data_IF_068360238791
#
_entry.id   IF_068360238791
#
_cell.length_a   1.000
_cell.length_b   1.000
_cell.length_c   1.000
_cell.angle_alpha   90.00
_cell.angle_beta   90.00
_cell.angle_gamma   90.00
#
_symmetry.space_group_name_H-M   'P 1'
#
loop_
_entity.id
_entity.type
_entity.pdbx_description
1 polymer ?
#
# COMPACT_ATOMS: atom_id res chain seq x y z
N UNK A 1 -3.96 0.53 -68.86
CA UNK A 1 -3.12 0.40 -67.89
C UNK A 1 -2.42 1.12 -67.20
N UNK A 2 -3.38 1.44 -66.15
CA UNK A 2 -3.18 2.25 -64.68
C UNK A 2 -2.44 1.27 -63.61
N UNK A 3 -1.25 1.88 -63.15
CA UNK A 3 -0.80 1.46 -62.39
C UNK A 3 -1.40 1.90 -61.12
N UNK A 4 -1.37 0.99 -60.29
CA UNK A 4 -1.94 0.95 -58.57
C UNK A 4 -1.12 1.57 -57.74
N UNK A 5 -0.64 2.72 -56.72
CA UNK A 5 0.39 3.39 -56.33
C UNK A 5 -0.31 2.36 -54.88
N UNK A 6 1.16 1.81 -54.48
CA UNK A 6 0.82 1.30 -53.01
C UNK A 6 0.77 2.50 -52.04
N UNK A 7 0.08 2.75 -51.36
CA UNK A 7 -0.35 3.71 -50.46
C UNK A 7 1.09 2.62 -49.07
N UNK A 8 2.15 3.23 -48.67
CA UNK A 8 2.82 2.71 -47.32
C UNK A 8 1.86 2.94 -46.38
N UNK A 9 1.22 2.37 -45.70
CA UNK A 9 0.77 2.68 -43.92
C UNK A 9 2.28 3.14 -43.18
N UNK A 10 1.89 4.16 -42.78
CA UNK A 10 3.19 4.50 -42.02
C UNK A 10 3.21 3.31 -40.59
N UNK A 11 4.15 2.73 -40.08
CA UNK A 11 4.29 1.85 -38.64
C UNK A 11 3.75 2.97 -37.75
N UNK A 12 2.75 2.54 -36.78
CA UNK A 12 2.58 3.21 -35.52
C UNK A 12 3.80 3.52 -35.02
N UNK A 13 3.94 5.10 -34.68
CA UNK A 13 4.86 5.54 -33.85
C UNK A 13 5.19 5.17 -32.82
N UNK A 14 6.28 5.18 -32.11
CA UNK A 14 6.64 4.90 -30.78
C UNK A 14 5.86 4.84 -29.78
N UNK A 15 5.64 4.34 -29.03
CA UNK A 15 4.73 4.60 -28.01
C UNK A 15 5.91 4.62 -26.84
N UNK A 16 5.61 6.18 -26.51
CA UNK A 16 6.57 6.65 -25.64
C UNK A 16 6.77 6.18 -24.51
N UNK A 17 7.68 5.10 -24.08
CA UNK A 17 7.81 4.42 -22.92
C UNK A 17 7.57 5.08 -21.76
N UNK A 18 6.51 4.74 -21.09
CA UNK A 18 6.30 5.23 -19.83
C UNK A 18 7.39 5.57 -18.66
N UNK A 19 8.37 6.18 -18.49
CA UNK A 19 9.22 6.24 -17.63
C UNK A 19 8.75 5.74 -16.13
N UNK A 20 8.72 4.70 -15.74
CA UNK A 20 8.82 3.66 -14.66
C UNK A 20 8.55 4.63 -13.21
N UNK A 21 9.88 5.23 -13.35
CA UNK A 21 9.96 5.80 -12.28
C UNK A 21 8.77 7.24 -12.20
N UNK A 22 8.39 7.65 -12.96
CA UNK A 22 7.11 9.00 -13.05
C UNK A 22 5.91 8.40 -12.58
N UNK A 23 5.51 6.99 -13.39
CA UNK A 23 4.83 6.43 -13.04
C UNK A 23 4.45 5.65 -11.70
N UNK A 24 5.19 5.10 -11.22
CA UNK A 24 5.12 4.46 -9.84
C UNK A 24 5.43 5.73 -8.61
N UNK A 25 5.73 7.20 -9.06
CA UNK A 25 5.64 8.40 -7.92
C UNK A 25 4.62 8.60 -8.08
N UNK A 26 3.43 8.67 -9.30
CA UNK A 26 2.47 9.38 -9.42
C UNK A 26 1.26 8.02 -8.38
N UNK A 27 1.43 6.67 -8.68
CA UNK A 27 0.72 5.57 -7.87
C UNK A 27 1.06 5.70 -6.49
N UNK A 28 2.59 5.77 -6.42
CA UNK A 28 2.25 6.51 -4.73
C UNK A 28 1.43 7.26 -4.20
N UNK A 29 1.27 8.36 -4.34
CA UNK A 29 0.46 9.35 -4.64
C UNK A 29 -1.13 8.94 -4.34
N UNK A 30 -1.82 8.47 -5.82
CA UNK A 30 -2.95 7.54 -6.27
C UNK A 30 -3.24 6.60 -5.06
N UNK A 31 -2.34 5.76 -4.57
CA UNK A 31 -2.75 5.00 -3.75
C UNK A 31 -2.70 5.48 -2.52
N UNK A 32 -2.26 6.42 -2.12
CA UNK A 32 -2.75 7.36 -0.61
C UNK A 32 -3.85 7.96 -0.45
N UNK A 33 -4.33 8.24 -1.80
CA UNK A 33 -5.76 9.05 -1.66
C UNK A 33 -6.72 8.14 -2.17
N UNK A 34 -6.49 6.62 -2.36
CA UNK A 34 -7.34 5.74 -2.09
C UNK A 34 -7.98 5.11 -0.39
N UNK A 35 -6.75 5.29 -0.07
CA UNK A 35 -7.00 4.27 1.14
C UNK A 35 -7.66 5.99 2.11
N UNK A 36 -6.80 6.97 1.92
CA UNK A 36 -8.26 7.88 2.48
C UNK A 36 -9.17 8.18 2.00
N UNK A 37 -9.81 8.12 1.16
CA UNK A 37 -11.40 7.53 0.62
C UNK A 37 -11.92 6.26 1.17
N UNK A 38 -11.23 5.66 1.06
CA UNK A 38 -11.76 4.15 1.75
C UNK A 38 -11.40 4.36 3.55
N UNK A 39 -11.15 4.60 4.39
CA UNK A 39 -11.20 5.25 5.38
C UNK A 39 -12.08 6.05 5.95
N UNK A 40 -12.56 6.45 4.65
CA UNK A 40 -13.49 8.12 5.12
C UNK A 40 -14.68 7.43 4.49
N UNK A 41 -14.99 5.98 3.79
CA UNK A 41 -15.93 5.32 3.92
C UNK A 41 -16.52 4.55 5.10
N UNK A 42 -15.69 4.12 5.93
CA UNK A 42 -16.12 3.16 7.08
C UNK A 42 -16.69 4.15 8.19
N UNK A 43 -17.90 3.69 8.73
CA UNK A 43 -18.75 4.29 9.53
C UNK A 43 -17.75 4.01 10.91
N UNK A 44 -17.98 5.22 11.28
CA UNK A 44 -16.86 5.82 12.90
C UNK A 44 -17.14 4.64 14.05
N UNK A 45 -18.46 4.50 14.15
CA UNK A 45 -18.87 3.25 15.22
C UNK A 45 -17.97 1.72 14.55
N UNK A 46 -17.54 1.55 13.73
CA UNK A 46 -16.90 0.49 13.06
C UNK A 46 -15.29 0.30 12.90
N UNK A 47 -14.99 1.78 13.24
CA UNK A 47 -13.72 1.85 12.63
C UNK A 47 -12.68 1.24 13.20
N UNK A 48 -12.67 0.72 14.77
CA UNK A 48 -12.12 0.13 15.67
C UNK A 48 -12.74 -1.09 16.06
N UNK A 49 -13.61 -1.82 15.21
CA UNK A 49 -14.14 -2.89 15.42
C UNK A 49 -13.98 -4.09 14.49
N UNK A 50 -13.07 -5.23 15.28
CA UNK A 50 -13.23 -6.31 14.68
C UNK A 50 -14.55 -7.09 13.48
N UNK A 51 -13.84 -7.16 12.15
CA UNK A 51 -14.72 -7.86 11.16
C UNK A 51 -15.58 -8.93 12.33
N UNK A 52 -16.72 -9.34 12.35
CA UNK A 52 -17.51 -10.05 13.42
C UNK A 52 -17.17 -11.36 12.47
N UNK A 53 -17.81 -10.84 11.16
CA UNK A 53 -17.17 -12.44 10.39
C UNK A 53 -15.84 -13.76 10.80
N UNK A 54 -15.01 -12.70 11.14
CA UNK A 54 -13.85 -13.32 11.92
C UNK A 54 -13.87 -14.71 13.05
N UNK A 55 -14.75 -14.29 13.96
CA UNK A 55 -15.40 -14.39 15.14
C UNK A 55 -16.54 -15.62 14.92
N UNK A 56 -17.44 -15.58 14.23
CA UNK A 56 -18.51 -15.92 14.22
C UNK A 56 -18.56 -17.15 13.88
N UNK A 57 -19.29 -18.09 14.58
CA UNK A 57 -19.42 -19.56 14.66
C UNK A 57 -19.84 -20.33 13.28
N UNK A 58 -20.33 -19.83 12.67
CA UNK A 58 -20.98 -20.44 11.29
C UNK A 58 -20.23 -19.67 10.00
N UNK A 59 -19.14 -19.07 10.27
CA UNK A 59 -18.25 -18.44 9.32
C UNK A 59 -17.23 -19.25 8.67
N UNK A 60 -17.50 -19.62 7.34
CA UNK A 60 -16.23 -20.99 6.69
C UNK A 60 -14.63 -19.73 6.59
N UNK A 61 -13.83 -20.69 6.42
CA UNK A 61 -12.50 -20.10 6.06
C UNK A 61 -12.46 -19.18 5.30
N UNK A 62 -13.12 -19.71 4.15
CA UNK A 62 -13.35 -18.46 2.67
C UNK A 62 -13.94 -17.27 3.66
N UNK A 63 -14.85 -17.36 4.16
CA UNK A 63 -15.59 -15.94 4.48
C UNK A 63 -14.29 -15.19 6.10
N UNK A 64 -13.75 -15.51 6.68
CA UNK A 64 -12.49 -15.49 7.55
C UNK A 64 -11.37 -15.01 6.60
N UNK A 65 -11.12 -15.60 5.75
CA UNK A 65 -9.74 -15.17 4.86
C UNK A 65 -10.18 -14.23 4.26
N UNK A 66 -11.43 -13.57 3.72
CA UNK A 66 -12.03 -12.70 2.88
C UNK A 66 -11.93 -11.20 3.68
N UNK A 67 -12.52 -11.25 4.86
CA UNK A 67 -12.79 -10.13 5.51
C UNK A 67 -11.11 -9.90 6.52
N UNK A 68 -10.43 -11.13 6.89
CA UNK A 68 -9.75 -10.62 7.65
C UNK A 68 -9.63 -10.54 9.11
N UNK A 69 -9.18 -10.13 10.24
CA UNK A 69 -9.30 -10.16 11.61
C UNK A 69 -8.95 -9.32 12.26
N UNK A 70 -8.87 -7.61 11.16
CA UNK A 70 -8.41 -6.26 12.09
C UNK A 70 -9.07 -5.95 11.80
N UNK A 71 -9.82 -4.42 12.40
CA UNK A 71 -9.98 -3.21 12.24
C UNK A 71 -9.91 -2.45 11.22
N UNK A 72 -10.90 -1.49 10.43
CA UNK A 72 -10.19 -0.56 9.66
C UNK A 72 -8.81 0.32 10.04
N UNK A 73 -9.25 0.36 11.55
CA UNK A 73 -7.94 1.53 11.77
C UNK A 73 -6.76 0.67 12.28
N UNK A 74 -6.93 -0.51 12.80
CA UNK A 74 -5.66 -1.80 12.52
C UNK A 74 -4.95 -1.87 11.59
N UNK A 75 -5.76 -1.99 10.62
CA UNK A 75 -5.04 -1.93 9.03
C UNK A 75 -4.11 -0.86 8.32
N UNK A 76 -5.13 0.54 8.69
CA UNK A 76 -4.11 1.63 8.48
C UNK A 76 -2.96 1.98 9.51
N UNK A 77 -2.85 1.50 10.63
CA UNK A 77 -1.95 1.26 11.36
C UNK A 77 -0.87 0.56 11.37
N UNK A 78 -0.71 -0.30 10.99
CA UNK A 78 -0.34 -1.39 10.23
C UNK A 78 0.16 -0.55 8.59
N UNK A 79 -0.34 -0.33 7.87
CA UNK A 79 0.47 -0.34 6.73
C UNK A 79 1.32 1.25 7.20
N UNK A 80 0.83 2.16 7.68
CA UNK A 80 2.00 3.22 8.52
C UNK A 80 3.13 2.85 9.05
N UNK A 81 2.82 1.62 9.87
CA UNK A 81 3.99 1.05 10.66
C UNK A 81 5.21 0.29 9.61
N UNK A 82 4.31 -0.06 9.00
CA UNK A 82 5.37 -0.89 7.84
C UNK A 82 5.65 -0.01 6.81
N UNK A 83 5.66 1.24 6.06
CA UNK A 83 5.82 2.55 5.54
C UNK A 83 7.28 2.96 6.18
N UNK A 84 6.78 3.67 7.90
CA UNK A 84 7.88 3.73 8.61
C UNK A 84 9.13 3.35 9.12
N UNK A 85 8.81 1.96 8.97
CA UNK A 85 10.20 0.87 9.62
C UNK A 85 10.39 0.04 8.66
N UNK A 86 10.22 -0.16 7.36
CA UNK A 86 10.60 -0.95 6.60
C UNK A 86 10.59 -0.23 5.35
N UNK A 87 9.30 -0.10 4.61
CA UNK A 87 9.66 0.62 3.23
C UNK A 87 10.66 2.27 2.84
N UNK A 88 10.17 2.81 3.84
CA UNK A 88 10.99 4.24 3.97
C UNK A 88 12.78 4.14 4.17
N UNK A 89 12.93 3.13 5.25
CA UNK A 89 14.24 3.29 5.64
C UNK A 89 14.88 2.26 4.67
N UNK A 90 13.98 1.36 4.04
CA UNK A 90 14.96 0.65 2.64
C UNK A 90 15.21 1.64 1.56
N UNK A 91 14.31 2.52 1.18
CA UNK A 91 14.73 3.47 0.23
C UNK A 91 15.30 4.56 0.32
N UNK A 92 15.91 4.87 1.73
CA UNK A 92 17.36 5.51 2.24
C UNK A 92 18.84 5.62 1.76
N UNK A 93 18.89 3.71 1.18
CA UNK A 93 20.06 3.12 0.83
C UNK A 93 20.31 3.82 -0.32
N UNK A 94 19.33 4.05 -1.14
CA UNK A 94 20.01 4.68 -2.57
C UNK A 94 20.76 6.43 -2.62
N UNK A 95 20.12 6.93 -1.16
CA UNK A 95 20.72 8.21 -1.00
C UNK A 95 21.85 8.11 0.12
N UNK A 96 22.34 7.09 0.86
CA UNK A 96 23.36 6.94 1.33
C UNK A 96 23.56 5.47 1.93
N UNK A 97 24.23 4.76 1.68
CA UNK A 97 25.08 3.58 1.87
C UNK A 97 25.59 3.21 3.26
N UNK A 98 26.22 3.92 3.76
CA UNK A 98 26.74 3.89 5.22
C UNK A 98 25.22 3.68 6.52
N UNK A 99 24.13 4.36 6.09
CA UNK A 99 22.83 4.13 6.71
C UNK A 99 22.74 2.24 7.12
N UNK A 100 23.00 2.14 8.37
CA UNK A 100 22.37 0.79 8.72
C UNK A 100 20.68 0.31 8.86
N UNK A 101 20.70 -0.07 8.50
CA UNK A 101 18.87 -0.36 8.89
C UNK A 101 18.93 -1.10 10.25
N UNK A 102 18.17 -0.27 10.82
CA UNK A 102 17.64 -1.17 12.25
C UNK A 102 16.25 -1.02 12.14
N UNK A 103 15.59 -2.28 10.95
CA UNK A 103 14.88 -2.80 10.76
C UNK A 103 14.40 -4.12 11.71
N UNK A 104 13.49 -3.65 12.96
CA UNK A 104 12.75 -3.99 13.65
C UNK A 104 11.44 -4.06 13.48
N UNK A 105 10.79 -5.07 12.98
CA UNK A 105 9.09 -5.02 12.93
C UNK A 105 8.70 -5.78 14.16
N UNK A 106 9.71 -5.91 15.37
CA UNK A 106 9.45 -6.29 16.67
C UNK A 106 8.53 -5.32 17.45
N UNK A 107 7.75 -5.47 17.93
CA UNK A 107 6.65 -4.30 19.02
C UNK A 107 5.82 -4.11 18.23
N UNK A 108 5.06 -4.26 16.63
CA UNK A 108 3.99 -3.67 16.05
C UNK A 108 2.68 -3.88 17.28
N UNK A 109 2.91 -5.18 17.61
CA UNK A 109 1.39 -5.44 18.62
C UNK A 109 1.25 -4.06 19.52
N UNK A 110 2.49 -3.82 20.43
CA UNK A 110 2.65 -3.12 21.67
C UNK A 110 2.48 -1.49 21.04
N UNK A 111 3.37 -1.69 20.19
CA UNK A 111 3.31 0.00 19.74
C UNK A 111 1.27 0.49 19.04
N UNK A 112 0.77 -0.50 18.58
CA UNK A 112 -0.25 -0.52 18.31
C UNK A 112 -1.56 -0.15 19.58
N UNK A 113 -1.04 -0.86 20.79
CA UNK A 113 -1.72 -0.87 21.99
C UNK A 113 -1.46 0.24 22.47
N UNK A 114 -0.38 0.96 22.20
CA UNK A 114 0.29 1.99 22.70
C UNK A 114 -0.37 3.51 21.97
N UNK A 115 -0.68 3.52 20.81
CA UNK A 115 -1.72 4.23 20.11
C UNK A 115 -2.74 4.28 20.15
N UNK A 116 -3.56 3.04 20.63
CA UNK A 116 -4.88 3.21 21.57
C UNK A 116 -5.26 3.64 22.73
N UNK A 117 -4.37 3.44 23.57
CA UNK A 117 -3.90 4.30 24.95
C UNK A 117 -4.22 5.74 24.71
N UNK A 118 -3.06 5.89 24.06
CA UNK A 118 -2.71 8.06 23.78
C UNK A 118 -3.99 8.50 22.58
N UNK A 119 -5.05 7.59 22.11
CA UNK A 119 -5.97 8.10 22.09
C UNK A 119 -5.71 8.54 20.24
N UNK A 120 -4.42 7.75 19.79
CA UNK A 120 -4.05 8.49 19.01
C UNK A 120 -5.16 8.88 17.57
N UNK A 121 -5.54 9.80 17.10
CA UNK A 121 -6.66 10.05 15.86
C UNK A 121 -6.29 9.44 14.41
N UNK A 122 -7.32 9.04 13.68
CA UNK A 122 -7.75 8.63 12.64
C UNK A 122 -6.64 9.72 11.60
N UNK A 123 -7.14 10.88 11.70
CA UNK A 123 -6.31 11.82 10.65
C UNK A 123 -5.03 12.12 11.35
N UNK A 124 -4.42 11.83 12.46
CA UNK A 124 -2.79 11.59 12.67
C UNK A 124 -2.48 10.81 11.99
N UNK A 125 -3.08 9.47 11.95
CA UNK A 125 -2.53 8.07 11.26
C UNK A 125 -2.50 8.61 9.33
N UNK A 126 -3.43 8.94 8.76
CA UNK A 126 -3.60 9.69 7.68
C UNK A 126 -2.05 10.86 7.48
N UNK A 127 -2.18 11.64 8.21
CA UNK A 127 -0.83 12.62 8.20
C UNK A 127 0.22 12.28 7.56
N UNK A 128 0.28 10.91 8.96
CA UNK A 128 1.43 10.58 9.20
C UNK A 128 2.01 9.56 7.50
N UNK A 129 1.15 9.13 7.30
CA UNK A 129 1.41 8.06 5.97
C UNK A 129 1.45 9.06 4.85
N UNK A 130 0.21 10.26 4.57
CA UNK A 130 0.81 10.92 3.56
C UNK A 130 2.21 11.77 3.81
N UNK A 131 2.94 11.79 5.02
CA UNK A 131 3.86 12.64 5.10
C UNK A 131 5.24 11.33 5.12
N UNK A 132 4.72 10.18 4.91
CA UNK A 132 5.73 9.45 4.36
C UNK A 132 6.02 8.81 2.77
N UNK A 133 4.97 8.93 2.32
CA UNK A 133 4.48 8.74 0.77
C UNK A 133 5.73 10.01 -0.09
N UNK A 134 4.89 11.52 0.90
CA UNK A 134 5.72 12.57 0.14
C UNK A 134 7.36 12.12 0.21
N UNK A 135 7.79 11.69 1.27
CA UNK A 135 9.05 11.48 1.65
C UNK A 135 9.63 10.18 0.54
N UNK A 136 9.10 9.28 0.36
CA UNK A 136 9.12 8.46 -0.81
C UNK A 136 9.41 9.28 -2.46
N UNK A 137 8.20 9.67 -2.34
CA UNK A 137 8.49 10.57 -4.08
C UNK A 137 9.65 11.36 -3.86
N UNK A 138 9.86 12.42 -2.73
CA UNK A 138 11.51 13.04 -2.41
C UNK A 138 12.30 12.33 -2.50
N UNK A 139 12.29 11.13 -3.02
CA UNK A 139 13.69 10.29 -2.81
C UNK A 139 13.62 9.80 -3.99
N UNK A 140 12.66 9.85 -5.17
CA UNK A 140 12.44 9.22 -6.74
C UNK A 140 12.89 10.47 -7.26
N UNK A 141 12.94 11.32 -7.07
CA UNK A 141 13.23 12.67 -7.70
C UNK A 141 14.38 13.20 -7.26
N UNK A 142 15.24 12.56 -6.17
CA UNK A 142 16.54 12.89 -6.43
C UNK A 142 17.39 11.62 -6.59
N UNK A 143 16.65 10.27 -6.93
CA UNK A 143 18.02 9.15 -7.37
C UNK A 143 18.00 9.58 -9.15
N UNK A 144 19.20 8.90 -9.38
CA UNK A 144 19.65 8.88 -10.93
C UNK A 144 19.38 7.93 -11.80
N UNK A 145 18.99 7.72 -12.98
CA UNK A 145 18.82 6.20 -13.56
C UNK A 145 19.66 4.94 -13.27
N UNK A 146 21.22 5.70 -13.22
CA UNK A 146 22.25 4.03 -12.35
C UNK A 146 21.01 3.78 -11.23
N UNK A 147 20.85 4.78 -10.23
CA UNK A 147 20.33 4.21 -9.21
C UNK A 147 18.81 3.41 -9.23
N UNK A 148 18.34 3.66 -10.07
CA UNK A 148 17.13 2.92 -10.23
C UNK A 148 17.42 1.74 -10.67
N UNK A 149 18.55 1.35 -11.42
CA UNK A 149 18.84 -0.19 -12.03
C UNK A 149 19.92 -0.72 -11.14
N UNK A 150 20.10 0.15 -10.54
CA UNK A 150 20.94 -0.42 -9.17
C UNK A 150 20.32 -1.83 -8.24
N UNK A 151 20.82 -2.75 -7.84
CA UNK A 151 20.53 -3.53 -6.90
C UNK A 151 21.33 -3.00 -5.57
N UNK A 152 20.74 -3.19 -4.38
CA UNK A 152 21.63 -3.18 -3.10
C UNK A 152 21.02 -4.07 -2.34
N UNK A 153 21.95 -5.26 -1.69
CA UNK A 153 22.10 -6.20 -1.34
C UNK A 153 21.67 -6.57 0.51
N UNK A 154 21.54 -5.05 0.96
CA UNK A 154 21.50 -4.57 2.59
C UNK A 154 19.97 -4.74 2.65
N UNK A 155 19.32 -4.97 1.81
CA UNK A 155 17.44 -4.71 2.37
C UNK A 155 16.79 -5.88 2.99
N UNK A 156 15.38 -5.54 3.39
CA UNK A 156 14.77 -6.53 4.07
C UNK A 156 14.50 -7.44 3.18
N UNK A 157 14.43 -6.79 1.69
CA UNK A 157 14.03 -8.05 0.64
C UNK A 157 14.96 -8.89 0.11
N UNK A 158 16.10 -8.78 0.42
CA UNK A 158 17.50 -9.01 -0.13
C UNK A 158 17.94 -8.45 -1.32
N UNK A 159 18.66 -8.64 -2.25
CA UNK A 159 19.28 -7.93 -3.21
C UNK A 159 18.22 -7.42 -4.37
N UNK A 160 17.81 -6.54 -4.15
CA UNK A 160 16.34 -5.71 -4.88
C UNK A 160 17.03 -4.11 -5.55
N UNK A 161 16.15 -4.18 -6.47
CA UNK A 161 16.40 -2.96 -6.68
C UNK A 161 15.29 -1.73 -6.07
N UNK A 162 15.14 -0.35 -5.93
CA UNK A 162 14.11 0.48 -5.36
C UNK A 162 13.05 0.64 -6.18
N UNK A 163 12.99 -0.01 -7.48
CA UNK A 163 11.82 -0.17 -8.12
C UNK A 163 10.98 -1.14 -7.42
N UNK A 164 11.20 -2.52 -7.03
CA UNK A 164 10.90 -3.25 -6.43
C UNK A 164 10.25 -3.08 -5.03
N UNK A 165 10.89 -1.91 -4.12
CA UNK A 165 10.61 -1.26 -3.29
C UNK A 165 9.34 -0.85 -3.19
N UNK A 166 9.48 0.39 -4.58
CA UNK A 166 8.11 1.48 -4.20
C UNK A 166 7.28 0.23 -4.95
N UNK A 167 7.40 -0.57 -5.41
CA UNK A 167 6.45 -1.58 -6.74
C UNK A 167 5.43 -2.37 -5.05
N UNK A 168 6.45 -3.06 -4.20
CA UNK A 168 5.87 -3.63 -3.14
C UNK A 168 4.81 -2.99 -2.08
N UNK A 169 5.48 -1.59 -1.47
CA UNK A 169 4.69 -0.49 -1.06
C UNK A 169 3.52 -0.28 -1.72
N UNK A 170 3.29 0.17 -3.21
CA UNK A 170 1.91 0.10 -3.82
C UNK A 170 1.19 -0.95 -3.57
N UNK A 171 1.53 -1.72 -3.68
CA UNK A 171 0.88 -3.58 -3.98
C UNK A 171 -0.06 -3.89 -2.68
N UNK A 172 1.35 -3.26 -1.51
CA UNK A 172 0.85 -3.76 -0.12
C UNK A 172 -0.22 -2.97 0.59
N UNK A 173 0.10 -1.83 -0.03
CA UNK A 173 -1.24 -0.45 0.20
C UNK A 173 -3.06 -0.99 -0.60
N UNK A 174 -2.69 -1.11 -1.84
CA UNK A 174 -3.77 -1.68 -2.32
C UNK A 174 -4.14 -3.12 -2.04
N UNK A 175 -3.83 -4.34 -1.83
CA UNK A 175 -3.82 -5.48 -0.55
C UNK A 175 -4.60 -4.93 0.67
N UNK A 176 -4.45 -3.92 1.28
CA UNK A 176 -5.30 -3.43 2.98
C UNK A 176 -5.95 -2.57 2.23
N UNK A 177 -5.77 -1.73 1.49
CA UNK A 177 -7.08 -0.64 0.82
C UNK A 177 -8.19 -1.66 0.52
N UNK A 178 -8.08 -2.50 -0.52
CA UNK A 178 -8.87 -3.58 -0.98
C UNK A 178 -9.79 -4.50 0.33
N UNK A 179 -9.16 -4.79 1.47
CA UNK A 179 -9.79 -5.23 3.04
C UNK A 179 -10.47 -4.33 3.52
N UNK A 180 -9.99 -2.85 3.59
CA UNK A 180 -11.05 -2.02 4.22
C UNK A 180 -12.07 -2.13 3.42
N UNK A 181 -12.15 -1.66 2.06
CA UNK A 181 -13.28 -1.59 1.11
C UNK A 181 -14.62 -2.34 1.03
N UNK A 182 -13.61 -4.12 1.38
CA UNK A 182 -14.77 -5.33 1.50
C UNK A 182 -15.59 -5.31 2.66
N UNK A 183 -15.04 -4.30 4.21
CA UNK A 183 -15.48 -4.57 5.10
C UNK A 183 -16.20 -3.25 4.90
N UNK A 184 -16.46 -1.95 4.12
CA UNK A 184 -17.20 -1.22 3.98
C UNK A 184 -18.43 -1.81 3.24
N UNK A 185 -18.11 -2.81 2.26
CA UNK A 185 -19.13 -2.60 1.23
C UNK A 185 -19.83 -4.25 1.56
N UNK A 186 -19.68 -4.58 2.20
CA UNK A 186 -20.01 -6.45 2.71
C UNK A 186 -19.80 -6.77 4.15
N UNK A 187 -19.96 -6.34 5.28
CA UNK A 187 -19.83 -5.95 6.55
C UNK A 187 -21.17 -6.98 7.01
N UNK A 188 -22.44 -6.25 6.44
CA UNK A 188 -23.97 -6.40 7.05
C UNK A 188 -24.28 -7.22 6.23
N UNK A 189 -24.30 -7.57 4.83
CA UNK A 189 -24.93 -8.03 3.86
C UNK A 189 -24.48 -10.13 4.25
N UNK A 190 -22.81 -9.92 4.59
CA UNK A 190 -22.59 -11.61 5.17
C UNK A 190 -22.88 -11.57 6.60
N UNK A 191 -23.25 -10.22 7.18
CA UNK A 191 -23.75 -11.01 8.66
C UNK A 191 -24.79 -11.75 8.42
N UNK A 192 -25.54 -10.62 7.97
CA UNK A 192 -27.62 -11.12 7.70
C UNK A 192 -27.21 -12.50 6.95
N UNK A 193 -26.73 -13.17 6.58
CA UNK A 193 -26.68 -14.32 5.95
C UNK A 193 -26.36 -15.53 6.69
N UNK A 194 -25.30 -14.78 7.31
CA UNK A 194 -24.19 -15.73 8.15
C UNK A 194 -25.81 -15.78 9.87
N UNK A 195 -26.64 -15.28 10.00
CA UNK A 195 -27.86 -14.94 10.92
C UNK A 195 -28.68 -15.95 10.79
N UNK A 196 -28.94 -15.86 9.41
CA UNK A 196 -30.18 -16.56 8.38
C UNK A 196 -30.04 -17.81 8.59
N UNK A 197 -28.93 -18.68 9.09
CA UNK A 197 -28.71 -20.03 8.98
C UNK A 197 -28.54 -20.46 10.48
#
# INVERSE_FOLDING_TARGET
MTQVEKTKNPCPSKIAKTNSKDFLARQLEETAQIIDWAMKSVPDERLLEDPPHFTHPEASENVKKYFGSWSAYQILFHLLQYEESAALPNLTLWLDESERMNCSCSGEKKTYQEALMNELSLQTLLDRFHLVRKKQIDILNKITETHWTEKRPNTNWGNVTIEFIITKSIQHTLEHGNKILRNVLFWDSYLRRLNSK
#
